data_IF_948569492523
#
_entry.id   IF_948569492523
#
_cell.length_a   1.000
_cell.length_b   1.000
_cell.length_c   1.000
_cell.angle_alpha   90.00
_cell.angle_beta   90.00
_cell.angle_gamma   90.00
#
_symmetry.space_group_name_H-M   'P 1'
#
loop_
_entity.id
_entity.type
_entity.pdbx_description
1 polymer ?
#
# COMPACT_ATOMS: atom_id res chain seq x y z
N UNK A 1 -37.62 33.84 -5.68
CA UNK A 1 -37.86 33.27 -4.27
C UNK A 1 -37.54 32.16 -4.94
N UNK A 2 -36.47 31.41 -4.44
CA UNK A 2 -35.97 30.21 -4.32
C UNK A 2 -36.94 29.02 -4.32
N UNK A 3 -36.43 27.54 -5.27
CA UNK A 3 -36.70 26.72 -4.53
C UNK A 3 -36.15 25.75 -5.75
N UNK A 4 -35.16 25.02 -5.18
CA UNK A 4 -34.32 24.25 -6.00
C UNK A 4 -35.35 22.72 -5.92
N UNK A 5 -35.36 21.67 -6.94
CA UNK A 5 -35.20 20.31 -6.74
C UNK A 5 -34.49 19.69 -7.97
N UNK A 6 -33.44 19.17 -7.61
CA UNK A 6 -32.28 18.31 -8.04
C UNK A 6 -33.06 17.19 -8.09
N UNK A 7 -33.10 16.07 -9.17
CA UNK A 7 -33.71 14.84 -9.76
C UNK A 7 -33.04 14.12 -10.23
N UNK A 8 -32.42 13.17 -9.50
CA UNK A 8 -31.54 12.17 -9.90
C UNK A 8 -31.40 10.81 -11.00
N UNK A 9 -30.48 10.86 -11.66
CA UNK A 9 -30.38 8.70 -11.35
C UNK A 9 -31.25 8.31 -13.10
N UNK A 10 -30.65 7.37 -13.70
CA UNK A 10 -31.01 6.41 -14.78
C UNK A 10 -30.79 6.82 -15.69
N UNK A 11 -29.40 6.03 -16.54
CA UNK A 11 -29.39 5.61 -17.21
C UNK A 11 -29.55 4.05 -17.34
N UNK A 12 -30.59 3.47 -17.39
CA UNK A 12 -31.01 2.22 -17.78
C UNK A 12 -30.53 2.39 -19.18
N UNK A 13 -29.88 1.72 -20.17
CA UNK A 13 -29.52 0.90 -21.04
C UNK A 13 -30.37 -1.13 -20.74
N UNK A 14 -31.59 -1.02 -21.11
CA UNK A 14 -31.90 -2.38 -21.29
C UNK A 14 -31.61 -3.03 -22.10
N UNK A 15 -30.32 -3.74 -21.70
CA UNK A 15 -30.02 -5.06 -22.73
C UNK A 15 -29.64 -5.96 -21.75
N UNK A 16 -30.40 -7.21 -21.77
CA UNK A 16 -30.76 -8.62 -21.16
C UNK A 16 -29.42 -9.17 -21.20
N UNK A 17 -28.48 -8.36 -20.60
CA UNK A 17 -26.88 -9.15 -20.01
C UNK A 17 -27.58 -9.02 -18.19
N UNK A 18 -27.50 -10.54 -18.04
CA UNK A 18 -27.29 -10.39 -16.01
C UNK A 18 -26.98 -9.08 -15.81
N UNK A 19 -27.97 -8.37 -14.57
CA UNK A 19 -27.53 -7.22 -14.12
C UNK A 19 -25.55 -7.91 -12.89
N UNK A 20 -24.45 -7.96 -13.42
CA UNK A 20 -23.58 -8.33 -12.57
C UNK A 20 -23.92 -7.20 -11.10
N UNK A 21 -24.05 -8.19 -10.25
CA UNK A 21 -23.71 -7.51 -8.77
C UNK A 21 -23.15 -6.98 -8.50
N UNK A 22 -22.48 -5.60 -7.97
CA UNK A 22 -21.25 -5.15 -7.60
C UNK A 22 -20.96 -5.24 -6.42
N UNK A 23 -19.91 -6.67 -6.01
CA UNK A 23 -19.40 -6.32 -4.47
C UNK A 23 -18.63 -5.19 -4.47
N UNK A 24 -18.57 -4.29 -3.54
CA UNK A 24 -17.59 -3.37 -2.95
C UNK A 24 -16.34 -3.59 -3.00
N UNK A 25 -15.66 -3.39 -3.68
CA UNK A 25 -13.69 -3.45 -3.91
C UNK A 25 -13.27 -2.64 -2.64
N UNK A 26 -12.69 -3.36 -1.88
CA UNK A 26 -11.51 -2.50 -1.07
C UNK A 26 -10.69 -2.11 -1.48
N UNK A 27 -9.88 -0.59 -1.27
CA UNK A 27 -8.49 0.01 -1.37
C UNK A 27 -7.44 -0.58 -0.22
N UNK A 28 -6.24 -0.59 -1.25
CA UNK A 28 -5.17 -1.21 -0.08
C UNK A 28 -5.14 0.13 1.20
N UNK A 29 -4.27 -0.21 2.18
CA UNK A 29 -3.83 1.15 2.92
C UNK A 29 -2.64 0.35 3.50
N UNK A 30 -1.72 1.64 3.45
CA UNK A 30 -0.74 1.72 4.05
C UNK A 30 -0.35 2.01 5.96
N UNK A 31 -0.01 0.94 6.98
CA UNK A 31 -0.13 0.96 7.95
C UNK A 31 1.21 1.91 8.63
N UNK A 32 1.05 2.89 8.57
CA UNK A 32 2.06 4.24 8.93
C UNK A 32 1.57 4.23 10.18
N UNK A 33 3.18 4.63 11.63
CA UNK A 33 2.46 5.08 12.95
C UNK A 33 2.42 6.83 12.40
N UNK A 34 1.79 7.23 13.06
CA UNK A 34 1.76 8.77 13.36
C UNK A 34 2.73 9.42 13.40
N UNK A 35 4.11 9.23 13.29
CA UNK A 35 5.25 10.01 13.27
C UNK A 35 5.73 10.87 11.64
N UNK A 36 4.84 9.98 10.85
CA UNK A 36 5.51 10.61 8.95
C UNK A 36 4.82 11.85 8.91
N UNK A 37 4.63 12.53 10.25
CA UNK A 37 4.41 14.32 9.53
C UNK A 37 5.32 14.94 10.12
N UNK A 38 5.96 14.77 8.74
CA UNK A 38 6.51 16.00 8.62
C UNK A 38 7.71 15.94 7.70
N UNK A 39 7.54 16.89 6.39
CA UNK A 39 8.54 17.73 5.69
C UNK A 39 8.18 17.76 4.07
N UNK A 40 8.06 19.20 3.71
CA UNK A 40 8.03 18.97 2.14
C UNK A 40 9.21 18.97 1.57
N UNK A 41 9.65 18.37 0.95
CA UNK A 41 10.99 17.97 -0.37
C UNK A 41 9.99 18.70 -1.64
N UNK A 42 11.51 19.74 -1.93
CA UNK A 42 11.01 20.85 -3.34
C UNK A 42 12.21 19.93 -4.25
N UNK A 43 12.71 19.00 -4.62
CA UNK A 43 13.06 18.28 -5.89
C UNK A 43 12.61 17.56 -6.85
N UNK A 44 12.43 17.67 -8.24
CA UNK A 44 11.99 17.00 -8.74
C UNK A 44 12.54 15.23 -9.47
N UNK A 45 11.76 14.36 -9.69
CA UNK A 45 12.38 13.38 -9.98
C UNK A 45 12.95 12.35 -9.70
N UNK A 46 11.96 11.63 -8.91
CA UNK A 46 12.47 10.45 -8.14
C UNK A 46 11.13 9.78 -7.56
N UNK A 47 11.30 8.47 -7.56
CA UNK A 47 9.94 7.37 -7.75
C UNK A 47 10.07 6.77 -6.16
N UNK A 48 9.02 6.12 -5.78
CA UNK A 48 8.24 5.92 -4.97
C UNK A 48 8.78 4.67 -4.06
N UNK A 49 9.01 4.71 -2.84
CA UNK A 49 9.35 3.78 -1.90
C UNK A 49 10.02 4.89 -0.89
N UNK A 50 9.81 4.50 0.26
CA UNK A 50 10.18 5.12 2.07
C UNK A 50 11.57 4.19 2.52
N UNK A 51 12.77 4.76 2.37
CA UNK A 51 14.09 4.30 2.49
C UNK A 51 14.21 4.20 4.18
N UNK A 52 13.60 4.81 5.26
CA UNK A 52 13.83 4.59 6.67
C UNK A 52 12.94 3.11 6.79
N UNK A 53 12.60 2.55 5.85
CA UNK A 53 11.71 1.84 5.92
C UNK A 53 12.46 0.14 5.06
N UNK A 54 13.14 0.76 4.40
CA UNK A 54 14.05 -0.62 3.61
C UNK A 54 14.35 -1.58 4.55
N UNK A 55 14.21 -2.67 3.78
CA UNK A 55 15.44 -3.95 4.85
C UNK A 55 17.03 -3.44 4.53
N UNK A 56 17.31 -4.41 4.98
CA UNK A 56 19.02 -4.17 4.75
C UNK A 56 18.88 -5.45 3.72
N UNK A 57 19.62 -4.83 2.55
CA UNK A 57 19.82 -5.59 0.84
C UNK A 57 20.96 -7.37 1.28
N UNK A 58 20.37 -7.75 0.62
CA UNK A 58 19.92 -9.42 0.82
C UNK A 58 19.33 -10.22 2.26
N UNK A 59 18.56 -9.36 3.03
CA UNK A 59 18.38 -9.69 4.32
C UNK A 59 16.69 -10.87 3.67
N UNK A 60 17.10 -12.38 4.58
CA UNK A 60 15.84 -13.05 4.78
C UNK A 60 14.77 -12.98 5.46
N UNK A 61 14.04 -12.34 5.41
CA UNK A 61 12.76 -12.44 6.12
C UNK A 61 12.14 -13.39 6.05
N UNK A 62 12.25 -13.37 7.80
CA UNK A 62 10.72 -14.92 8.04
C UNK A 62 9.42 -14.04 8.59
N UNK A 63 8.95 -15.03 7.45
CA UNK A 63 7.51 -14.74 7.50
C UNK A 63 6.47 -16.44 8.05
N UNK A 64 5.44 -15.96 9.04
CA UNK A 64 4.58 -16.78 8.98
C UNK A 64 3.05 -16.71 8.60
N UNK A 65 2.45 -17.71 7.90
CA UNK A 65 0.76 -17.38 8.11
C UNK A 65 -0.01 -17.55 9.97
N UNK A 66 -0.76 -16.39 10.19
CA UNK A 66 -1.75 -16.45 11.01
C UNK A 66 -2.44 -17.42 11.40
N UNK A 67 -2.99 -17.70 12.08
CA UNK A 67 -4.67 -18.55 11.77
C UNK A 67 -5.77 -18.30 10.92
N UNK A 68 -5.61 -18.93 9.67
CA UNK A 68 -6.65 -18.70 8.75
C UNK A 68 -5.41 -19.10 7.34
N UNK A 69 -6.69 -19.41 6.17
CA UNK A 69 -6.33 -19.21 4.79
C UNK A 69 -6.05 -20.88 4.35
N UNK A 70 -6.56 -21.59 3.29
CA UNK A 70 -5.73 -22.77 2.84
C UNK A 70 -4.66 -22.84 2.68
N UNK A 71 -4.52 -24.19 2.71
CA UNK A 71 -3.17 -24.01 2.10
C UNK A 71 -2.86 -23.67 0.38
N UNK A 72 -4.25 -23.84 -0.39
CA UNK A 72 -3.80 -23.35 -1.45
C UNK A 72 -3.99 -22.09 -1.47
N UNK A 73 -4.55 -21.22 -1.00
CA UNK A 73 -4.38 -19.81 -0.87
C UNK A 73 -2.63 -19.22 -0.32
N UNK A 74 -2.34 -19.97 0.83
CA UNK A 74 -1.39 -19.88 1.38
C UNK A 74 0.02 -20.59 0.24
N UNK A 75 -0.46 -20.61 -0.74
CA UNK A 75 0.85 -21.21 -1.68
C UNK A 75 1.03 -20.65 -2.78
N UNK A 76 -0.45 -19.96 -2.96
CA UNK A 76 -0.74 -18.40 -4.34
C UNK A 76 0.10 -17.26 -3.48
N UNK A 77 -0.12 -16.76 -2.15
CA UNK A 77 0.74 -15.56 -1.65
C UNK A 77 2.01 -16.14 -1.47
N UNK A 78 2.76 -17.13 -1.45
CA UNK A 78 3.92 -17.46 -1.45
C UNK A 78 4.81 -17.78 -2.76
N UNK A 79 3.80 -18.28 -3.98
CA UNK A 79 4.10 -17.89 -5.23
C UNK A 79 4.45 -16.24 -5.76
N UNK A 80 3.88 -15.32 -5.13
CA UNK A 80 3.53 -13.81 -5.69
C UNK A 80 4.91 -13.07 -5.05
N UNK A 81 5.10 -13.85 -3.66
CA UNK A 81 6.60 -13.42 -2.58
C UNK A 81 7.53 -14.04 -3.57
N UNK A 82 7.53 -14.50 -4.19
CA UNK A 82 8.81 -15.49 -4.90
C UNK A 82 9.10 -14.66 -6.52
N UNK A 83 7.74 -13.91 -7.12
CA UNK A 83 7.75 -12.91 -7.78
C UNK A 83 9.05 -11.69 -7.76
N UNK A 84 8.82 -10.95 -6.58
CA UNK A 84 9.40 -9.91 -5.88
C UNK A 84 11.19 -10.62 -5.63
N UNK A 85 11.34 -11.83 -5.29
CA UNK A 85 12.67 -12.45 -5.23
C UNK A 85 13.53 -12.34 -6.71
N UNK A 86 12.90 -12.59 -7.64
CA UNK A 86 13.23 -12.62 -9.38
C UNK A 86 14.11 -11.27 -9.45
N UNK A 87 13.94 -9.84 -8.69
CA UNK A 87 14.36 -8.59 -8.74
C UNK A 87 15.46 -8.31 -7.37
N UNK A 88 14.46 -8.58 -6.44
CA UNK A 88 14.76 -8.17 -5.44
C UNK A 88 15.92 -8.96 -4.75
N UNK A 89 17.23 -8.66 -4.26
CA UNK A 89 18.09 -9.17 -3.63
C UNK A 89 17.70 -9.14 -1.62
N UNK A 90 16.28 -10.11 -1.82
CA UNK A 90 15.55 -10.47 -0.72
C UNK A 90 14.84 -11.72 -0.43
N UNK A 91 14.83 -12.54 0.37
CA UNK A 91 14.07 -13.51 0.47
C UNK A 91 13.19 -13.59 1.57
N UNK A 92 12.02 -14.36 1.18
CA UNK A 92 10.92 -14.55 1.85
C UNK A 92 11.31 -15.60 2.40
N UNK A 93 11.35 -16.54 3.95
CA UNK A 93 11.65 -17.34 4.43
C UNK A 93 9.96 -17.91 4.91
N UNK A 94 9.12 -18.78 4.38
CA UNK A 94 8.03 -19.05 4.99
C UNK A 94 8.13 -20.21 6.33
N UNK A 95 7.93 -19.89 7.38
CA UNK A 95 8.44 -20.54 8.67
C UNK A 95 6.67 -20.79 8.98
N UNK A 96 7.15 -22.63 10.06
CA UNK A 96 5.56 -22.68 10.36
C UNK A 96 5.06 -21.64 11.19
N UNK A 97 3.53 -21.90 11.65
CA UNK A 97 2.67 -20.92 12.02
C UNK A 97 2.92 -20.37 13.38
N UNK A 98 3.25 -21.61 14.18
CA UNK A 98 3.54 -21.50 15.84
C UNK A 98 5.17 -20.92 16.18
N UNK A 99 5.76 -20.21 14.64
CA UNK A 99 6.80 -19.69 14.84
C UNK A 99 6.72 -18.47 16.04
N UNK A 100 7.53 -18.26 16.99
CA UNK A 100 7.60 -17.36 17.64
C UNK A 100 7.98 -15.88 17.86
N UNK A 101 8.95 -16.20 16.98
CA UNK A 101 9.30 -13.92 16.28
C UNK A 101 9.16 -14.28 14.87
N UNK A 102 8.56 -13.47 13.80
CA UNK A 102 8.78 -13.38 12.51
C UNK A 102 8.95 -11.71 12.13
N UNK A 103 9.85 -11.25 11.32
CA UNK A 103 9.55 -9.97 10.70
C UNK A 103 8.17 -9.82 10.24
N UNK A 104 7.85 -10.59 9.02
CA UNK A 104 6.55 -10.73 8.75
C UNK A 104 5.30 -11.23 9.23
N UNK A 105 4.21 -11.06 9.10
CA UNK A 105 2.92 -11.91 9.95
C UNK A 105 1.78 -11.99 9.44
N UNK A 106 1.54 -12.51 8.03
CA UNK A 106 0.29 -12.41 6.90
C UNK A 106 -1.03 -13.10 7.51
N UNK A 107 -1.53 -12.22 7.83
CA UNK A 107 -3.30 -12.76 8.01
C UNK A 107 -4.21 -13.10 7.25
N UNK A 108 -4.49 -14.78 6.81
CA UNK A 108 -6.11 -14.34 6.05
C UNK A 108 -7.56 -14.90 6.33
N UNK A 109 -7.87 -13.83 6.10
CA UNK A 109 -9.11 -13.95 6.67
C UNK A 109 -10.62 -12.65 6.18
N UNK A 110 -11.45 -13.10 7.06
CA UNK A 110 -12.57 -11.91 6.55
C UNK A 110 -11.93 -10.52 7.71
N UNK A 111 -12.55 -9.24 6.88
CA UNK A 111 -11.91 -8.06 7.87
C UNK A 111 -10.61 -7.49 7.54
N UNK A 112 -10.64 -6.17 8.03
CA UNK A 112 -9.17 -5.35 8.03
C UNK A 112 -8.82 -5.02 6.95
N UNK A 113 -9.69 -5.29 5.38
CA UNK A 113 -9.42 -4.99 4.15
C UNK A 113 -7.46 -5.47 4.25
N UNK A 114 -7.42 -4.72 2.65
CA UNK A 114 -5.96 -4.90 2.25
C UNK A 114 -5.30 -4.55 2.93
N UNK A 115 -4.44 -4.77 3.25
CA UNK A 115 -2.89 -3.82 3.93
C UNK A 115 -1.53 -3.95 4.01
N UNK A 116 -0.73 -3.39 4.42
CA UNK A 116 0.78 -3.91 4.64
C UNK A 116 1.46 -2.75 5.69
N UNK A 117 2.24 -3.13 6.31
CA UNK A 117 3.38 -2.42 7.19
C UNK A 117 4.65 -2.16 5.81
N UNK A 118 4.63 -0.92 6.06
CA UNK A 118 5.90 -0.68 4.85
C UNK A 118 6.84 -0.79 5.30
N UNK A 119 7.43 -1.91 5.20
CA UNK A 119 9.35 -2.78 5.09
C UNK A 119 9.32 -2.81 6.78
N UNK A 120 10.34 -1.95 7.24
CA UNK A 120 10.85 -2.58 8.53
C UNK A 120 9.83 -1.58 9.33
N UNK A 121 8.60 -1.00 8.85
CA UNK A 121 7.68 -1.13 9.92
C UNK A 121 7.02 -2.33 10.53
N UNK A 122 7.01 -3.08 10.37
CA UNK A 122 6.49 -4.50 10.51
C UNK A 122 7.36 -5.18 11.71
N UNK A 123 8.39 -4.36 12.38
CA UNK A 123 9.23 -4.79 13.34
C UNK A 123 8.14 -3.96 14.71
N UNK A 124 7.66 -2.64 14.54
CA UNK A 124 7.00 -2.39 15.74
C UNK A 124 5.74 -2.64 15.64
N UNK A 125 4.94 -3.39 15.32
CA UNK A 125 3.92 -4.33 15.52
C UNK A 125 4.13 -5.42 16.43
N UNK A 126 3.15 -5.59 17.20
CA UNK A 126 3.57 -6.80 18.31
C UNK A 126 3.58 -8.06 17.61
N UNK A 127 3.86 -9.13 17.93
CA UNK A 127 4.26 -10.28 17.42
C UNK A 127 2.54 -11.04 17.09
N UNK A 128 1.78 -10.94 18.27
CA UNK A 128 0.47 -11.29 18.12
C UNK A 128 -0.29 -10.55 17.04
N UNK A 129 -0.35 -9.42 16.03
CA UNK A 129 -0.59 -8.80 15.35
C UNK A 129 -0.33 -8.99 14.15
N UNK A 130 -0.82 -8.63 13.16
CA UNK A 130 -0.88 -9.19 11.57
C UNK A 130 0.53 -7.81 10.82
N UNK A 131 1.40 -8.29 10.21
CA UNK A 131 1.85 -7.33 9.17
C UNK A 131 1.17 -7.03 7.66
N UNK A 132 0.72 -8.02 7.07
CA UNK A 132 0.10 -7.92 6.25
C UNK A 132 -1.25 -8.65 6.42
N UNK A 133 -2.28 -8.21 5.92
CA UNK A 133 -3.79 -8.88 6.16
C UNK A 133 -3.96 -8.46 4.69
N UNK A 134 -4.77 -9.68 4.11
CA UNK A 134 -5.50 -10.31 3.09
C UNK A 134 -6.96 -10.40 3.33
N UNK A 135 -8.20 -9.20 3.50
CA UNK A 135 -9.58 -9.79 3.40
C UNK A 135 -9.82 -10.51 2.10
N UNK A 136 -9.95 -12.06 2.33
CA UNK A 136 -10.29 -13.20 1.31
C UNK A 136 -11.52 -12.76 0.75
N UNK A 137 -12.76 -11.88 1.73
CA UNK A 137 -13.51 -12.47 0.64
C UNK A 137 -13.85 -11.54 -0.22
N UNK A 138 -12.92 -10.46 -0.38
CA UNK A 138 -12.67 -9.98 -1.67
C UNK A 138 -11.95 -10.58 -2.45
N UNK A 139 -11.28 -11.78 -2.18
CA UNK A 139 -11.13 -12.28 -3.50
C UNK A 139 -11.23 -13.27 -4.09
N UNK A 140 -12.96 -13.72 -3.55
CA UNK A 140 -14.00 -14.02 -4.08
C UNK A 140 -14.56 -13.94 -5.40
N UNK A 141 -14.41 -15.43 -6.25
CA UNK A 141 -15.14 -15.61 -7.42
C UNK A 141 -16.49 -15.85 -7.71
N UNK A 142 -16.89 -14.24 -7.44
CA UNK A 142 -18.62 -13.93 -7.29
C UNK A 142 -19.27 -14.43 -8.47
N UNK A 143 -18.88 -14.90 -9.49
CA UNK A 143 -19.60 -15.65 -10.35
C UNK A 143 -19.95 -17.39 -10.46
N UNK A 144 -18.79 -17.70 -9.94
CA UNK A 144 -18.78 -19.24 -9.48
C UNK A 144 -19.73 -19.14 -7.74
N UNK A 145 -19.55 -18.74 -6.90
CA UNK A 145 -20.50 -18.47 -5.72
C UNK A 145 -21.83 -18.37 -6.12
N UNK A 146 -22.40 -17.26 -6.94
CA UNK A 146 -23.42 -16.92 -7.32
C UNK A 146 -23.99 -18.22 -8.19
N UNK A 147 -23.51 -19.02 -9.09
CA UNK A 147 -24.10 -20.17 -9.58
C UNK A 147 -23.66 -20.89 -8.59
N UNK A 148 -23.29 -20.86 -7.68
CA UNK A 148 -23.59 -22.03 -6.36
C UNK A 148 -24.77 -21.51 -5.53
N UNK A 149 -25.18 -20.60 -5.80
CA UNK A 149 -26.43 -19.66 -4.96
C UNK A 149 -27.76 -20.20 -5.44
N UNK A 150 -27.80 -20.01 -7.11
CA UNK A 150 -28.32 -20.24 -7.64
C UNK A 150 -29.01 -21.99 -8.06
N UNK A 151 -27.70 -22.69 -7.36
CA UNK A 151 -27.93 -24.46 -7.87
C UNK A 151 -29.06 -24.81 -6.28
N UNK A 152 -28.76 -24.02 -5.48
CA UNK A 152 -29.74 -23.97 -4.51
C UNK A 152 -31.19 -23.17 -4.22
N UNK A 153 -30.99 -22.43 -5.41
CA UNK A 153 -32.79 -22.11 -5.50
C UNK A 153 -32.65 -20.40 -5.07
N UNK A 154 -32.01 -20.05 -4.46
CA UNK A 154 -31.51 -18.62 -3.88
C UNK A 154 -31.18 -17.48 -5.04
N UNK A 155 -32.36 -16.61 -5.20
CA UNK A 155 -32.77 -15.72 -6.21
C UNK A 155 -31.98 -14.10 -5.40
N UNK A 156 -31.30 -13.35 -6.27
CA UNK A 156 -31.03 -12.08 -6.14
C UNK A 156 -32.17 -11.20 -5.33
N UNK A 157 -31.99 -10.65 -4.79
CA UNK A 157 -30.65 -9.94 -4.43
C UNK A 157 -29.47 -10.84 -3.28
N UNK A 158 -28.61 -10.81 -4.05
CA UNK A 158 -26.92 -11.83 -3.09
C UNK A 158 -26.86 -10.84 -2.14
N UNK A 159 -26.02 -11.30 -1.25
CA UNK A 159 -25.72 -10.46 -0.11
C UNK A 159 -24.46 -11.69 0.75
N UNK A 160 -23.27 -10.56 1.50
CA UNK A 160 -21.96 -10.66 1.67
C UNK A 160 -22.11 -11.98 2.58
N UNK A 161 -23.33 -12.59 3.54
CA UNK A 161 -23.11 -13.13 4.28
C UNK A 161 -23.84 -14.82 3.82
N UNK A 162 -24.57 -14.36 2.62
CA UNK A 162 -24.34 -15.77 1.80
C UNK A 162 -23.16 -15.97 1.25
N UNK A 163 -22.34 -14.90 0.34
CA UNK A 163 -20.82 -15.53 0.05
C UNK A 163 -19.95 -16.03 0.65
N UNK A 164 -20.03 -15.08 2.29
CA UNK A 164 -19.43 -15.86 3.30
C UNK A 164 -19.41 -17.08 3.45
N UNK A 165 -20.80 -17.36 3.35
CA UNK A 165 -21.07 -18.97 3.96
C UNK A 165 -20.69 -20.00 2.91
N UNK A 166 -20.88 -19.32 1.34
CA UNK A 166 -20.65 -20.49 0.57
C UNK A 166 -19.26 -20.55 0.26
N UNK A 167 -18.33 -19.49 0.76
CA UNK A 167 -16.94 -19.67 0.84
C UNK A 167 -16.09 -20.55 2.05
N UNK A 168 -17.31 -20.17 3.33
CA UNK A 168 -17.24 -21.19 4.48
C UNK A 168 -16.71 -23.03 3.83
N UNK A 169 -17.91 -23.28 3.04
CA UNK A 169 -18.68 -24.76 2.70
C UNK A 169 -17.16 -24.93 1.69
N UNK A 170 -16.61 -23.80 1.03
CA UNK A 170 -15.89 -24.12 -0.52
C UNK A 170 -15.41 -22.80 -0.96
N UNK A 171 -13.69 -23.06 0.37
CA UNK A 171 -12.99 -21.93 0.16
C UNK A 171 -11.99 -21.54 -0.76
N UNK A 172 -12.34 -22.27 -2.19
CA UNK A 172 -10.68 -22.43 -3.28
C UNK A 172 -11.00 -21.97 -4.24
N UNK A 173 -12.36 -21.12 -4.00
CA UNK A 173 -12.94 -20.50 -6.23
C UNK A 173 -12.53 -19.01 -5.76
N UNK A 174 -11.45 -18.39 -6.33
CA UNK A 174 -11.35 -16.97 -6.52
C UNK A 174 -11.14 -16.66 -7.85
N UNK A 175 -10.93 -14.87 -7.59
CA UNK A 175 -10.90 -14.42 -9.08
C UNK A 175 -9.24 -13.98 -8.74
N UNK A 176 -8.51 -15.07 -9.56
CA UNK A 176 -7.39 -15.45 -9.40
C UNK A 176 -6.44 -14.26 -9.90
N UNK A 177 -7.05 -13.60 -10.74
CA UNK A 177 -6.58 -12.21 -11.44
C UNK A 177 -6.27 -10.96 -10.19
N UNK A 178 -7.34 -10.98 -9.67
CA UNK A 178 -7.90 -9.61 -8.76
C UNK A 178 -6.50 -10.36 -7.23
N UNK A 179 -6.47 -11.81 -6.83
CA UNK A 179 -5.84 -12.31 -5.93
C UNK A 179 -3.85 -11.95 -6.01
N UNK A 180 -3.70 -12.13 -7.42
CA UNK A 180 -2.38 -12.40 -7.45
C UNK A 180 -2.06 -10.16 -7.24
N UNK A 181 -3.00 -9.50 -8.06
CA UNK A 181 -2.69 -8.47 -8.23
C UNK A 181 -2.71 -7.76 -6.65
N UNK A 182 -3.43 -7.49 -5.74
CA UNK A 182 -3.42 -7.25 -4.72
C UNK A 182 -2.59 -7.91 -3.75
N UNK A 183 -1.77 -9.05 -3.73
CA UNK A 183 -1.42 -10.05 -2.47
C UNK A 183 0.36 -9.51 -3.49
N UNK A 184 0.58 -9.09 -4.75
CA UNK A 184 1.95 -8.75 -5.42
C UNK A 184 1.73 -7.26 -4.65
N UNK A 185 1.22 -6.39 -5.06
CA UNK A 185 0.95 -5.16 -4.47
C UNK A 185 1.55 -4.87 -2.84
N UNK A 186 0.70 -5.71 -1.88
CA UNK A 186 0.90 -5.53 -0.59
C UNK A 186 2.38 -6.51 0.17
N UNK A 187 2.53 -7.08 -0.71
CA UNK A 187 4.08 -7.54 -0.17
C UNK A 187 4.51 -6.87 -1.11
N UNK A 188 4.66 -6.09 -1.81
CA UNK A 188 5.66 -4.11 -2.10
C UNK A 188 5.38 -3.23 -0.90
N UNK A 189 4.42 -3.21 -0.63
CA UNK A 189 4.59 -2.35 0.88
C UNK A 189 5.46 -3.40 1.63
N UNK A 190 5.75 -4.52 2.04
CA UNK A 190 6.18 -5.45 2.90
C UNK A 190 7.70 -5.00 2.86
N UNK A 191 8.07 -4.39 1.68
CA UNK A 191 9.55 -4.29 1.00
C UNK A 191 10.02 -2.90 0.47
N UNK A 192 8.93 -2.09 1.39
CA UNK A 192 9.36 -0.83 1.92
C UNK A 192 8.60 0.32 0.14
N UNK A 193 8.33 -0.25 -0.62
CA UNK A 193 7.37 0.45 -1.78
C UNK A 193 6.29 1.26 -0.93
N UNK A 194 6.06 2.42 -1.64
CA UNK A 194 5.15 3.24 -1.80
C UNK A 194 3.83 3.20 -2.45
N UNK A 195 2.42 4.04 -2.66
CA UNK A 195 2.09 3.92 -3.70
C UNK A 195 2.24 5.05 -4.31
N UNK A 196 2.34 4.31 -6.02
CA UNK A 196 2.79 5.29 -6.93
C UNK A 196 2.14 6.25 -7.40
N UNK A 197 0.71 6.38 -7.51
CA UNK A 197 0.01 7.72 -7.29
C UNK A 197 0.06 8.64 -6.27
N UNK A 198 0.76 8.41 -5.34
CA UNK A 198 1.88 9.66 -4.59
C UNK A 198 2.68 10.20 -5.09
N UNK A 199 3.32 10.00 -6.39
CA UNK A 199 4.27 10.67 -7.22
C UNK A 199 3.79 12.35 -7.51
N UNK A 200 4.67 13.04 -6.88
CA UNK A 200 4.62 14.70 -7.25
C UNK A 200 4.01 15.34 -8.35
N UNK A 201 2.79 16.10 -8.48
CA UNK A 201 2.77 16.77 -9.65
C UNK A 201 1.85 16.25 -10.99
N UNK A 202 1.47 14.42 -10.54
CA UNK A 202 0.99 13.66 -11.40
C UNK A 202 -0.12 13.57 -11.36
N UNK A 203 -0.77 12.95 -10.41
CA UNK A 203 -2.79 13.33 -10.54
C UNK A 203 -2.75 14.59 -9.26
N UNK A 204 -3.58 15.00 -10.27
CA UNK A 204 -4.61 16.66 -10.15
C UNK A 204 -5.88 15.88 -9.57
N UNK A 205 -5.62 15.33 -7.47
CA UNK A 205 -7.22 15.15 -7.12
C UNK A 205 -8.07 15.80 -7.10
N UNK A 206 -9.30 15.68 -7.39
CA UNK A 206 -10.34 16.59 -6.60
C UNK A 206 -10.93 16.30 -5.53
N UNK A 207 -10.46 16.77 -4.24
CA UNK A 207 -10.97 16.64 -3.44
C UNK A 207 -12.28 16.76 -2.61
N UNK A 208 -13.11 16.87 -3.75
CA UNK A 208 -13.98 17.27 -2.70
C UNK A 208 -15.04 16.16 -1.97
N UNK A 209 -15.86 16.71 -1.21
CA UNK A 209 -16.77 15.67 -0.41
C UNK A 209 -17.20 14.75 -0.98
N UNK A 210 -17.99 14.56 -2.61
CA UNK A 210 -18.15 13.53 -3.45
C UNK A 210 -17.21 12.52 -2.97
N UNK A 211 -15.95 12.47 -3.57
CA UNK A 211 -14.42 11.80 -3.12
C UNK A 211 -14.29 11.21 -1.76
N UNK A 212 -14.13 11.78 -0.91
CA UNK A 212 -14.72 11.56 0.76
C UNK A 212 -15.60 10.89 1.42
N UNK A 213 -16.83 11.13 0.47
CA UNK A 213 -17.76 10.36 0.55
C UNK A 213 -18.00 8.96 0.15
N UNK A 214 -17.30 8.79 -1.04
CA UNK A 214 -17.04 7.21 -1.69
C UNK A 214 -16.61 6.58 -1.14
N UNK A 215 -15.15 6.86 -0.75
CA UNK A 215 -13.87 6.37 0.45
C UNK A 215 -14.56 6.03 1.85
N UNK A 216 -16.00 7.17 2.63
CA UNK A 216 -15.67 6.34 3.58
C UNK A 216 -17.36 5.35 3.27
N UNK A 217 -18.27 5.61 2.18
CA UNK A 217 -19.12 4.65 2.19
C UNK A 217 -18.82 3.03 1.53
N UNK A 218 -17.48 3.33 0.74
CA UNK A 218 -16.66 1.86 0.71
C UNK A 218 -16.60 1.41 1.42
N UNK A 219 -15.10 1.73 2.45
CA UNK A 219 -14.18 1.46 3.05
C UNK A 219 -14.31 1.74 4.70
N UNK A 220 -14.98 2.59 4.53
CA UNK A 220 -15.48 3.32 5.77
C UNK A 220 -14.74 4.21 6.56
N UNK A 221 -13.45 4.62 5.26
CA UNK A 221 -12.44 5.49 5.80
C UNK A 221 -12.81 7.19 6.38
N UNK A 222 -12.41 7.72 7.01
CA UNK A 222 -12.53 9.45 7.73
C UNK A 222 -11.34 10.30 6.32
N UNK A 223 -11.72 11.26 6.70
CA UNK A 223 -11.01 11.94 5.69
C UNK A 223 -9.58 11.91 5.80
N UNK A 224 -8.84 11.71 7.18
CA UNK A 224 -7.61 12.15 7.61
C UNK A 224 -7.09 10.55 6.72
N UNK A 225 -7.82 9.59 7.24
CA UNK A 225 -7.33 8.31 5.71
C UNK A 225 -7.77 8.30 4.48
N UNK A 226 -8.56 9.19 3.87
CA UNK A 226 -8.64 9.12 2.38
C UNK A 226 -7.45 10.46 1.95
N UNK A 227 -6.70 11.76 2.83
CA UNK A 227 -6.09 12.50 2.70
C UNK A 227 -4.20 11.55 2.81
N UNK A 228 -4.61 10.80 3.38
CA UNK A 228 -3.12 9.82 4.09
C UNK A 228 -2.93 8.49 2.13
N UNK A 229 -4.24 8.01 2.42
CA UNK A 229 -4.15 6.61 1.52
C UNK A 229 -4.35 6.81 -0.14
N UNK A 230 -4.90 8.13 -0.02
CA UNK A 230 -5.50 8.87 -1.56
C UNK A 230 -4.68 9.52 -2.48
N UNK A 231 -4.61 11.01 -1.27
CA UNK A 231 -4.01 12.05 -1.94
C UNK A 231 -2.58 12.66 -1.25
N UNK A 232 -1.96 11.72 -0.59
CA UNK A 232 -0.47 12.27 -0.23
C UNK A 232 0.06 11.92 -1.21
N UNK A 233 0.82 12.67 -1.18
CA UNK A 233 2.05 13.12 -2.21
C UNK A 233 3.36 12.96 -1.03
N UNK A 234 3.91 11.75 -1.58
CA UNK A 234 5.34 10.93 -0.72
C UNK A 234 5.86 12.63 -1.11
N UNK A 235 6.67 12.69 0.27
CA UNK A 235 7.70 13.73 0.09
C UNK A 235 9.41 12.80 0.59
N UNK A 236 8.93 11.65 0.25
CA UNK A 236 10.13 10.66 0.19
C UNK A 236 10.60 10.05 -1.08
N UNK A 237 11.25 10.22 -1.99
CA UNK A 237 11.71 9.47 -3.13
C UNK A 237 13.11 10.02 -2.86
N UNK A 238 13.51 8.76 -2.84
CA UNK A 238 14.95 7.44 -3.33
C UNK A 238 15.65 7.67 -3.96
N UNK A 239 14.91 6.80 -5.43
CA UNK A 239 15.82 6.68 -6.41
C UNK A 239 15.84 7.56 -7.51
N UNK A 240 17.07 8.84 -7.55
CA UNK A 240 17.39 9.13 -8.56
C UNK A 240 16.75 8.33 -9.49
N UNK A 241 16.64 8.80 -10.83
CA UNK A 241 16.01 8.21 -12.36
C UNK A 241 14.92 7.38 -12.23
N UNK A 242 13.73 6.90 -11.12
CA UNK A 242 12.45 6.51 -11.67
C UNK A 242 11.58 7.50 -11.80
N UNK A 243 11.21 7.33 -13.20
CA UNK A 243 9.96 8.49 -13.83
C UNK A 243 8.80 8.26 -13.10
N UNK A 244 7.42 9.26 -12.85
CA UNK A 244 6.06 8.32 -12.44
C UNK A 244 5.82 6.97 -14.04
N UNK A 245 5.28 5.99 -13.18
CA UNK A 245 4.63 4.65 -13.72
C UNK A 245 3.39 4.38 -13.83
N UNK A 246 2.62 4.92 -14.51
CA UNK A 246 1.07 4.38 -14.48
C UNK A 246 0.50 3.16 -14.87
N UNK A 247 1.72 2.15 -15.24
CA UNK A 247 1.46 1.01 -14.99
C UNK A 247 2.45 -0.13 -14.03
N UNK A 248 2.48 0.88 -13.06
CA UNK A 248 3.17 0.36 -11.60
C UNK A 248 1.61 -0.71 -11.06
N UNK A 249 2.00 -1.82 -10.36
CA UNK A 249 1.42 -2.68 -10.07
C UNK A 249 0.85 -2.17 -8.21
N UNK A 250 1.93 -1.05 -7.50
CA UNK A 250 1.96 -0.20 -6.80
C UNK A 250 0.80 1.10 -6.72
N UNK A 251 0.18 1.05 -8.20
CA UNK A 251 -0.54 2.31 -8.48
C UNK A 251 -2.10 1.69 -8.34
N UNK A 252 -3.18 2.88 -7.92
CA UNK A 252 -4.37 2.09 -7.38
C UNK A 252 -5.23 2.82 -8.79
N UNK A 253 -6.18 1.93 -9.12
CA UNK A 253 -6.85 2.63 -10.06
C UNK A 253 -7.90 3.81 -9.95
N UNK A 254 -7.73 4.87 -10.83
CA UNK A 254 -8.09 6.13 -10.34
C UNK A 254 -9.63 6.26 -11.73
N UNK A 255 -10.51 7.08 -11.24
CA UNK A 255 -11.44 6.97 -11.95
C UNK A 255 -11.70 8.69 -12.26
N UNK A 256 -12.35 8.75 -13.28
CA UNK A 256 -11.83 10.38 -14.08
C UNK A 256 -13.04 11.00 -13.00
N UNK A 257 -13.54 11.17 -12.45
CA UNK A 257 -14.24 11.88 -11.60
C UNK A 257 -13.69 12.24 -10.62
N UNK A 258 -12.52 11.59 -10.13
CA UNK A 258 -11.74 11.61 -8.68
C UNK A 258 -10.73 12.56 -8.98
N UNK A 259 -10.61 13.22 -10.49
CA UNK A 259 -9.58 14.12 -10.62
C UNK A 259 -10.47 15.44 -11.40
N UNK A 260 -9.48 16.58 -11.43
CA UNK A 260 -9.68 17.53 -12.00
C UNK A 260 -9.40 18.02 -13.26
N UNK A 261 -9.51 16.80 -14.41
CA UNK A 261 -9.03 16.96 -15.29
C UNK A 261 -9.25 16.14 -16.32
N UNK A 262 -10.29 14.89 -15.25
CA UNK A 262 -10.56 13.74 -15.99
C UNK A 262 -9.40 12.53 -16.23
N UNK A 263 -8.38 13.11 -16.07
CA UNK A 263 -7.45 11.58 -15.71
C UNK A 263 -7.92 10.40 -14.83
N UNK A 264 -7.36 9.31 -15.75
CA UNK A 264 -7.91 7.98 -15.47
C UNK A 264 -7.10 6.76 -15.60
N UNK A 265 -7.20 6.09 -14.74
CA UNK A 265 -6.09 4.96 -15.09
C UNK A 265 -6.83 3.76 -14.41
N UNK A 266 -6.79 2.20 -14.90
CA UNK A 266 -7.31 1.14 -14.56
C UNK A 266 -6.32 0.23 -13.45
N UNK A 267 -6.59 -0.84 -12.97
CA UNK A 267 -5.76 -1.90 -12.22
C UNK A 267 -4.53 -2.70 -13.30
N UNK A 268 -3.10 -1.96 -12.21
CA UNK A 268 -2.43 -3.06 -13.21
C UNK A 268 -2.40 -4.35 -12.23
N UNK A 269 -2.00 -5.26 -13.62
CA UNK A 269 -1.97 -6.92 -12.92
C UNK A 269 -1.01 -7.72 -12.65
N UNK A 270 0.43 -7.15 -13.38
CA UNK A 270 1.84 -7.55 -13.09
C UNK A 270 2.60 -6.26 -12.65
N UNK A 271 3.47 -6.63 -12.51
CA UNK A 271 5.06 -5.89 -12.24
C UNK A 271 5.74 -4.95 -13.32
N UNK A 272 5.50 -3.91 -13.39
CA UNK A 272 6.13 -2.84 -14.54
C UNK A 272 7.09 -3.16 -14.40
N UNK A 273 8.07 -2.60 -16.09
CA UNK A 273 10.02 -2.36 -15.87
C UNK A 273 9.96 -1.81 -14.84
N UNK A 274 9.26 -0.18 -14.45
CA UNK A 274 9.40 0.49 -13.48
C UNK A 274 9.78 0.19 -11.94
N UNK A 275 8.60 -1.22 -11.93
CA UNK A 275 8.57 -1.60 -10.36
C UNK A 275 9.66 -2.73 -10.29
N UNK A 276 9.99 -3.23 -11.56
CA UNK A 276 11.51 -4.29 -11.54
C UNK A 276 12.69 -3.60 -11.32
N UNK A 277 12.92 -2.53 -11.73
CA UNK A 277 13.91 -1.53 -12.21
C UNK A 277 14.31 -1.07 -10.30
N UNK A 278 13.16 -0.21 -9.68
CA UNK A 278 12.52 0.26 -8.70
C UNK A 278 13.56 -1.14 -7.68
N UNK A 279 12.74 -1.74 -7.63
CA UNK A 279 13.17 -3.11 -6.38
C UNK A 279 14.53 -3.38 -6.73
N UNK A 280 14.89 -3.60 -7.49
CA UNK A 280 16.65 -3.99 -8.14
C UNK A 280 17.50 -2.49 -7.37
N UNK A 281 16.90 -1.80 -7.33
CA UNK A 281 17.55 -0.52 -7.04
C UNK A 281 17.42 -0.47 -5.08
N UNK A 282 16.59 -0.87 -4.79
CA UNK A 282 16.56 -0.49 -3.24
C UNK A 282 17.24 -2.22 -3.21
N UNK A 283 17.04 -3.18 -3.52
CA UNK A 283 17.66 -4.40 -2.83
C UNK A 283 18.99 -5.12 -4.22
N UNK A 284 19.75 -4.57 -4.54
CA UNK A 284 20.36 -4.81 -5.60
C UNK A 284 21.41 -6.46 -5.44
N UNK A 285 21.32 -6.91 -6.72
CA UNK A 285 21.83 -8.64 -6.64
C UNK A 285 23.31 -8.05 -6.92
N UNK A 286 24.12 -9.11 -6.10
CA UNK A 286 26.00 -9.04 -6.57
C UNK A 286 26.52 -7.80 -5.85
N UNK A 287 25.81 -6.99 -5.42
CA UNK A 287 26.32 -5.53 -4.59
C UNK A 287 25.69 -5.40 -3.54
N UNK A 288 27.19 -4.75 -2.58
CA UNK A 288 25.98 -4.27 -1.38
C UNK A 288 24.82 -2.73 -1.33
N UNK A 289 25.28 -1.57 -2.37
CA UNK A 289 24.51 -0.74 -2.64
C UNK A 289 24.27 -0.28 -4.18
N UNK A 290 23.32 0.01 -4.78
CA UNK A 290 23.05 0.27 -5.76
C UNK A 290 23.34 1.77 -6.24
N UNK A 291 23.65 1.60 -7.59
CA UNK A 291 24.21 2.96 -8.56
C UNK A 291 23.06 4.04 -8.35
N UNK A 292 21.93 3.95 -8.35
CA UNK A 292 20.96 4.95 -8.14
C UNK A 292 20.62 4.95 -6.72
N UNK A 293 21.14 4.25 -5.78
CA UNK A 293 21.01 4.78 -4.43
C UNK A 293 21.44 6.48 -4.45
N UNK A 294 20.55 6.95 -3.43
CA UNK A 294 21.09 8.57 -2.83
C UNK A 294 21.32 8.78 -1.68
N UNK A 295 22.16 9.61 -1.43
CA UNK A 295 22.15 10.00 0.36
C UNK A 295 21.23 9.69 1.02
N UNK A 296 21.15 8.82 2.35
CA UNK A 296 20.60 8.72 3.26
C UNK A 296 20.96 9.85 4.63
N UNK A 297 20.08 10.45 5.17
CA UNK A 297 20.65 11.17 6.41
C UNK A 297 19.29 10.40 7.58
N UNK A 298 19.66 9.74 8.48
CA UNK A 298 18.88 9.80 9.90
C UNK A 298 19.35 10.94 10.25
N UNK A 299 18.16 10.92 11.10
CA UNK A 299 18.26 12.25 12.40
C UNK A 299 17.74 11.33 13.57
N UNK A 300 18.39 11.02 14.46
CA UNK A 300 18.39 10.43 15.97
C UNK A 300 18.37 11.09 17.03
N UNK A 301 17.95 10.79 18.32
CA UNK A 301 18.79 11.33 19.71
C UNK A 301 18.10 13.14 19.63
N UNK A 302 17.28 13.07 18.73
CA UNK A 302 17.41 14.97 18.95
C UNK A 302 16.95 15.44 20.78
N UNK A 303 18.16 15.57 20.81
CA UNK A 303 18.03 16.34 22.39
C UNK A 303 17.15 17.94 22.70
N UNK A 304 17.31 18.21 23.66
CA UNK A 304 16.87 19.27 24.21
C UNK A 304 17.54 20.64 23.59
N UNK A 305 16.43 21.35 23.10
CA UNK A 305 17.19 22.78 22.49
C UNK A 305 17.74 23.97 23.85
N UNK A 306 19.16 24.07 23.58
CA UNK A 306 19.51 24.70 24.59
C UNK A 306 19.45 26.50 24.14
N UNK A 307 18.99 27.13 24.92
CA UNK A 307 18.45 28.78 24.21
C UNK A 307 19.53 29.14 25.80
N UNK A 308 19.91 30.30 25.16
CA UNK A 308 21.48 30.83 26.09
C UNK A 308 21.33 32.68 25.76
N UNK A 309 20.68 33.40 26.65
CA UNK A 309 21.29 34.67 26.50
C UNK A 309 22.42 35.24 26.07
N UNK A 310 22.91 35.38 25.10
CA UNK A 310 24.68 35.67 24.64
C UNK A 310 24.58 37.03 24.42
N UNK A 311 25.12 38.02 26.02
CA UNK A 311 25.23 39.78 25.81
C UNK A 311 26.23 40.24 25.28
N UNK A 312 27.71 39.22 24.70
CA UNK A 312 28.46 39.52 24.13
C UNK A 312 28.19 39.71 22.51
N UNK A 313 27.51 38.81 21.97
CA UNK A 313 26.64 38.67 20.47
C UNK A 313 25.60 39.65 20.65
N UNK A 314 25.16 39.64 21.92
CA UNK A 314 23.70 40.71 21.86
C UNK A 314 22.47 40.44 21.51
N UNK A 315 22.78 38.77 21.59
CA UNK A 315 21.33 37.74 20.98
C UNK A 315 21.45 36.66 21.76
N UNK A 316 20.58 35.95 20.71
CA UNK A 316 20.34 34.62 21.85
C UNK A 316 20.82 33.85 21.01
N UNK A 317 21.67 32.21 21.53
CA UNK A 317 22.48 30.96 21.07
C UNK A 317 21.28 29.90 21.26
N UNK A 318 21.19 29.65 20.10
CA UNK A 318 20.22 28.34 20.33
C UNK A 318 21.04 27.37 19.63
N UNK A 319 21.36 25.97 20.58
CA UNK A 319 22.19 24.96 19.84
C UNK A 319 21.20 23.72 20.28
N UNK A 320 20.89 23.37 18.91
CA UNK A 320 20.19 22.09 19.22
C UNK A 320 21.27 20.63 19.35
N UNK A 321 21.00 19.29 19.79
CA UNK A 321 22.09 18.42 19.90
C UNK A 321 20.90 17.31 19.06
N UNK A 322 21.65 16.71 18.17
CA UNK A 322 20.95 15.18 16.98
C UNK A 322 21.93 14.69 17.00
N UNK A 323 21.87 13.41 16.78
CA UNK A 323 22.81 12.15 15.90
C UNK A 323 22.60 12.13 14.50
N UNK A 324 23.24 12.09 13.64
CA UNK A 324 23.15 12.02 11.97
C UNK A 324 23.84 10.54 11.47
N UNK A 325 23.23 10.17 11.18
CA UNK A 325 23.98 9.06 10.51
C UNK A 325 23.32 9.03 8.77
N UNK A 326 24.41 8.60 7.98
CA UNK A 326 24.32 8.37 6.46
C UNK A 326 24.87 7.11 6.06
N UNK A 327 24.36 6.67 4.83
CA UNK A 327 24.71 5.46 4.30
C UNK A 327 25.77 5.60 3.03
N UNK A 328 26.79 6.34 3.69
CA UNK A 328 28.37 6.75 3.34
C UNK A 328 28.22 7.14 1.87
N UNK A 329 27.24 8.05 1.12
CA UNK A 329 26.81 8.87 -0.03
C UNK A 329 27.48 10.02 0.39
N UNK A 330 28.60 10.62 0.23
CA UNK A 330 28.89 11.84 0.64
C UNK A 330 27.69 12.92 -0.48
N UNK A 331 26.99 13.96 0.08
CA UNK A 331 26.83 14.80 -0.82
C UNK A 331 26.81 16.44 0.27
N UNK A 332 26.78 17.01 -0.51
CA UNK A 332 27.41 18.13 0.65
C UNK A 332 26.31 18.83 1.87
N UNK A 333 26.56 18.36 2.82
CA UNK A 333 25.62 18.47 4.00
C UNK A 333 26.19 19.80 4.44
N UNK A 334 24.41 20.93 4.32
CA UNK A 334 24.42 21.88 5.03
C UNK A 334 24.17 21.90 6.21
N UNK A 335 24.32 22.53 7.05
CA UNK A 335 23.86 22.63 8.53
C UNK A 335 23.62 24.20 9.00
#
# INVERSE_FOLDING_TARGET
MKKVLIIGMIATIISTQANAQYFPKPGCTTGVGDWMLKKKDTLGDRGVGDNYHMWENGTVLKVKFMAGGSKVLRAKVMECAKEWEKYANITFSFLPDNSPATELRIKLGKGYGHNSAVGTEARFRKQNEQTINFDTLFFADADYYIASLKKKGINPPYNLNQLTTEMKADPNHWNEKELKRVVTHELGHSLGLLHEQSFPGVVKWNKSDSVYNYYRETQGWDREKVDFNVFEISNQFYTNGTKYDPKSIMHYAIAPWQTTDGYSLKDNYELSDGDKKLIAAFYPKGKTESDLAVAKVDVTNVGNLKVVNDLVRKGIVITPSFDVKTNSKIEKFIL
#
